data_IF_717227776841
#
_entry.id   IF_717227776841
#
_cell.length_a   1.000
_cell.length_b   1.000
_cell.length_c   1.000
_cell.angle_alpha   90.00
_cell.angle_beta   90.00
_cell.angle_gamma   90.00
#
_symmetry.space_group_name_H-M   'P 1'
#
loop_
_entity.id
_entity.type
_entity.pdbx_description
1 polymer ?
#
# COMPACT_ATOMS: atom_id res chain seq x y z
N UNK A 1 -17.83 -7.63 -24.56
CA UNK A 1 -16.62 -6.83 -24.34
C UNK A 1 -16.51 -6.70 -22.75
N UNK A 2 -17.50 -6.44 -22.17
CA UNK A 2 -17.12 -6.27 -20.51
C UNK A 2 -16.58 -7.69 -19.96
N UNK A 3 -17.03 -9.07 -20.47
CA UNK A 3 -16.44 -10.12 -20.04
C UNK A 3 -15.08 -10.09 -20.21
N UNK A 4 -14.50 -9.60 -20.99
CA UNK A 4 -13.12 -9.57 -21.04
C UNK A 4 -12.08 -8.69 -20.35
N UNK A 5 -12.38 -7.28 -19.85
CA UNK A 5 -12.54 -6.44 -18.71
C UNK A 5 -12.00 -7.42 -17.55
N UNK A 6 -13.57 -8.19 -17.01
CA UNK A 6 -13.54 -8.43 -15.97
C UNK A 6 -12.48 -9.57 -15.94
N UNK A 7 -12.08 -10.69 -16.80
CA UNK A 7 -11.07 -11.39 -16.83
C UNK A 7 -9.59 -10.53 -16.93
N UNK A 8 -9.57 -9.25 -17.50
CA UNK A 8 -8.20 -8.83 -17.08
C UNK A 8 -7.91 -8.60 -15.88
N UNK A 9 -9.03 -7.87 -14.80
CA UNK A 9 -9.11 -6.97 -13.51
C UNK A 9 -8.61 -8.09 -12.58
N UNK A 10 -9.51 -9.73 -12.67
CA UNK A 10 -9.10 -10.66 -11.99
C UNK A 10 -7.64 -11.19 -12.21
N UNK A 11 -7.03 -11.28 -13.27
CA UNK A 11 -5.36 -11.28 -13.42
C UNK A 11 -4.96 -10.34 -12.58
N UNK A 12 -4.79 -8.89 -12.79
CA UNK A 12 -4.42 -7.95 -11.98
C UNK A 12 -3.82 -8.44 -10.60
N UNK A 13 -5.70 -8.66 -10.05
CA UNK A 13 -5.96 -9.13 -8.39
C UNK A 13 -5.12 -9.70 -8.31
N UNK A 14 -5.05 -11.10 -8.59
CA UNK A 14 -4.58 -12.35 -8.62
C UNK A 14 -2.60 -11.79 -8.55
N UNK A 15 -2.31 -11.27 -9.32
CA UNK A 15 -1.31 -10.66 -9.10
C UNK A 15 -0.39 -9.76 -8.09
N UNK A 16 -1.43 -8.92 -7.75
CA UNK A 16 -1.27 -7.78 -6.87
C UNK A 16 -1.49 -8.70 -5.45
N UNK A 17 -2.02 -9.49 -5.34
CA UNK A 17 -2.41 -10.31 -3.87
C UNK A 17 -0.91 -10.60 -3.84
N UNK A 18 -0.24 -11.34 -4.79
CA UNK A 18 0.95 -12.51 -4.69
C UNK A 18 1.85 -11.39 -4.12
N UNK A 19 2.36 -9.77 -4.80
CA UNK A 19 2.54 -9.47 -4.33
C UNK A 19 2.41 -8.64 -2.72
N UNK A 20 1.59 -9.05 -2.37
CA UNK A 20 1.12 -8.73 -0.73
C UNK A 20 1.46 -9.25 0.25
N UNK A 21 1.35 -10.98 -0.69
CA UNK A 21 1.60 -11.73 -0.17
C UNK A 21 3.19 -12.01 0.84
N UNK A 22 4.49 -11.54 -0.21
CA UNK A 22 5.51 -11.95 -0.32
C UNK A 22 5.88 -10.45 0.81
N UNK A 23 5.38 -9.47 0.81
CA UNK A 23 5.49 -8.11 1.46
C UNK A 23 5.17 -8.95 3.11
N UNK A 24 3.78 -9.04 3.41
CA UNK A 24 3.92 -9.84 4.16
C UNK A 24 4.42 -10.78 4.73
N UNK A 25 4.78 -11.43 3.99
CA UNK A 25 5.78 -13.09 4.77
C UNK A 25 7.52 -12.58 4.94
N UNK A 26 8.20 -10.88 4.37
CA UNK A 26 9.04 -10.66 4.60
C UNK A 26 8.71 -9.81 6.41
N UNK A 27 7.61 -9.39 6.74
CA UNK A 27 7.76 -8.86 7.91
C UNK A 27 7.66 -7.05 7.24
N UNK A 28 6.92 -6.50 6.43
CA UNK A 28 6.48 -5.33 5.87
C UNK A 28 5.37 -5.38 5.87
N UNK A 29 4.95 -3.82 7.32
CA UNK A 29 3.86 -3.37 7.12
C UNK A 29 3.03 -2.71 5.84
N UNK A 30 1.97 -2.94 5.74
CA UNK A 30 1.74 -2.53 4.19
C UNK A 30 0.67 -1.25 4.37
N UNK A 31 1.15 0.55 3.99
CA UNK A 31 0.61 1.35 4.85
C UNK A 31 0.07 1.50 3.46
N UNK A 32 -1.54 1.36 3.43
CA UNK A 32 -2.00 2.22 2.06
C UNK A 32 -2.16 3.58 1.96
N UNK A 33 -1.85 4.38 1.14
CA UNK A 33 -1.95 6.02 1.38
C UNK A 33 -1.20 6.98 0.29
N UNK A 34 -1.36 7.97 0.36
CA UNK A 34 -0.65 9.23 -0.08
C UNK A 34 0.27 9.05 0.87
N UNK A 35 1.51 9.07 0.85
CA UNK A 35 2.99 9.35 1.47
C UNK A 35 3.28 11.19 1.69
N UNK A 36 3.56 11.66 2.43
CA UNK A 36 4.13 13.09 2.80
C UNK A 36 5.29 12.52 3.54
N UNK A 37 6.74 13.71 3.04
CA UNK A 37 7.20 14.07 4.12
C UNK A 37 7.38 14.98 4.58
N UNK A 38 7.47 14.95 5.88
CA UNK A 38 7.70 16.05 6.51
C UNK A 38 8.26 16.37 7.46
N UNK A 39 9.12 15.69 7.41
CA UNK A 39 10.92 15.78 8.37
C UNK A 39 11.77 14.74 7.26
N UNK A 40 12.97 15.29 7.81
CA UNK A 40 13.97 13.98 7.46
C UNK A 40 14.09 12.34 8.55
N UNK A 41 13.01 12.56 9.05
CA UNK A 41 12.75 11.37 9.84
C UNK A 41 11.13 10.82 10.29
N UNK A 42 10.25 11.59 9.39
CA UNK A 42 8.98 11.50 9.63
C UNK A 42 7.86 11.36 8.42
N UNK A 43 7.40 10.69 7.87
CA UNK A 43 6.49 10.27 6.87
C UNK A 43 5.03 10.37 7.51
N UNK A 44 4.17 11.46 6.84
CA UNK A 44 2.33 11.42 7.31
C UNK A 44 2.33 10.44 5.98
N UNK A 45 1.16 9.72 6.11
CA UNK A 45 0.44 9.04 5.54
C UNK A 45 -1.17 9.21 5.28
N UNK A 46 -1.55 9.71 4.41
CA UNK A 46 -2.84 10.53 4.32
C UNK A 46 -3.20 11.54 4.37
N UNK A 47 -4.68 11.74 3.76
CA UNK A 47 -4.87 13.78 4.09
C UNK A 47 -6.18 13.67 5.05
N UNK A 48 -6.28 14.37 5.98
CA UNK A 48 -7.61 14.45 6.27
C UNK A 48 -6.99 14.08 8.33
N UNK A 49 -8.03 13.42 9.20
CA UNK A 49 -8.20 13.42 11.04
C UNK A 49 -7.62 12.15 10.53
N UNK A 50 -7.70 11.16 9.56
CA UNK A 50 -6.95 9.46 10.02
C UNK A 50 -5.16 9.50 8.92
N UNK A 51 -4.80 10.51 8.89
CA UNK A 51 -3.52 10.47 8.73
C UNK A 51 -2.73 9.69 9.66
N UNK A 52 -1.55 8.96 9.11
CA UNK A 52 -1.08 7.73 9.68
C UNK A 52 0.88 8.95 9.64
N UNK A 53 0.72 8.65 10.79
CA UNK A 53 2.30 9.27 11.27
C UNK A 53 3.29 7.97 11.61
N UNK A 54 4.13 8.26 11.17
CA UNK A 54 5.01 6.72 10.70
C UNK A 54 6.64 7.50 11.23
N UNK A 55 7.15 7.14 12.62
CA UNK A 55 8.39 7.72 12.68
C UNK A 55 9.65 6.64 12.72
N UNK A 56 10.84 6.91 12.33
CA UNK A 56 12.07 5.80 12.70
C UNK A 56 11.57 5.38 14.45
N UNK A 57 11.36 4.39 14.41
CA UNK A 57 11.55 4.10 16.04
C UNK A 57 13.27 2.85 15.45
N UNK A 58 14.04 3.75 16.43
CA UNK A 58 15.50 3.60 16.47
C UNK A 58 15.36 2.43 17.46
#
# INVERSE_FOLDING_TARGET
MSKMVGWKDDIVDKLNKGVEHLLKAAGVELVKGWAEFQDAKTVKIGSGKDALIIEEKM
#
